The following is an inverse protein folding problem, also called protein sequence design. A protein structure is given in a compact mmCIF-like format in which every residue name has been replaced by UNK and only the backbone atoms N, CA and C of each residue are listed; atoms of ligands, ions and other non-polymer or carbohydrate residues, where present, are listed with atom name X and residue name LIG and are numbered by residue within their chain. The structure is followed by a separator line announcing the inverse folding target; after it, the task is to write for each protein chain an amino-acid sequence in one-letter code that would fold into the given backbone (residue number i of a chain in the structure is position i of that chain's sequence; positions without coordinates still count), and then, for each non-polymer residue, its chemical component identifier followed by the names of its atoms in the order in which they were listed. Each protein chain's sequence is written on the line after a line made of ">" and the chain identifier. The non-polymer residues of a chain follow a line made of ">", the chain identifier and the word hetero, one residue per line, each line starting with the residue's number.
data_IF_418063452533
#
_entry.id   IF_418063452533
#
_cell.length_a   1.000
_cell.length_b   1.000
_cell.length_c   1.000
_cell.angle_alpha   90.00
_cell.angle_beta   90.00
_cell.angle_gamma   90.00
#
_symmetry.space_group_name_H-M   'P 1'
#
loop_
_entity.id
_entity.type
_entity.pdbx_description
1 polymer ?
#
# COMPACT_ATOMS: atom_id res chain seq x y z
N UNK A 1 24.24 -33.43 -7.30
CA UNK A 1 23.81 -31.77 -7.64
C UNK A 1 22.31 -31.64 -6.57
N UNK A 2 23.12 -30.91 -5.76
CA UNK A 2 22.11 -30.58 -4.65
C UNK A 2 22.43 -29.01 -4.56
N UNK A 3 23.16 -27.81 -4.82
CA UNK A 3 23.41 -26.84 -4.68
C UNK A 3 22.47 -25.79 -5.56
N UNK A 4 22.25 -26.41 -7.09
CA UNK A 4 20.89 -25.75 -7.85
C UNK A 4 19.47 -25.79 -7.32
N UNK A 5 19.37 -27.14 -7.12
CA UNK A 5 17.96 -27.47 -6.58
C UNK A 5 17.73 -26.42 -5.30
N UNK A 6 18.36 -26.20 -4.14
CA UNK A 6 18.54 -25.73 -2.91
C UNK A 6 18.35 -24.52 -3.35
N UNK A 7 18.95 -23.68 -4.02
CA UNK A 7 19.05 -22.29 -4.14
C UNK A 7 17.54 -21.98 -5.06
N UNK A 8 17.26 -22.85 -6.02
CA UNK A 8 15.52 -22.86 -6.78
C UNK A 8 14.66 -22.53 -5.51
N UNK A 9 14.45 -23.68 -5.31
CA UNK A 9 13.86 -23.80 -3.53
C UNK A 9 13.48 -22.38 -2.71
N UNK A 10 14.83 -21.98 -2.67
CA UNK A 10 14.57 -20.93 -1.32
C UNK A 10 14.43 -19.59 -2.41
N UNK A 11 14.88 -19.71 -3.94
CA UNK A 11 14.03 -18.54 -4.17
C UNK A 11 12.80 -18.72 -5.08
N UNK A 12 12.49 -20.07 -5.01
CA UNK A 12 10.75 -19.59 -5.04
C UNK A 12 10.02 -19.22 -3.58
N UNK A 13 10.78 -19.85 -3.09
CA UNK A 13 10.03 -19.69 -1.05
C UNK A 13 10.04 -18.13 -0.98
N UNK A 14 10.93 -17.13 -1.75
CA UNK A 14 11.55 -15.90 -1.19
C UNK A 14 10.45 -15.07 -2.13
N UNK A 15 10.28 -15.78 -3.52
CA UNK A 15 9.82 -14.97 -4.26
C UNK A 15 8.22 -15.20 -3.55
N UNK A 16 7.60 -16.01 -3.30
CA UNK A 16 6.31 -16.57 -2.50
C UNK A 16 6.20 -15.04 -0.96
N UNK A 17 7.14 -15.33 -0.55
CA UNK A 17 7.22 -14.34 1.09
C UNK A 17 7.23 -12.78 0.37
N UNK A 18 7.56 -12.58 -0.62
CA UNK A 18 7.88 -11.29 -1.08
C UNK A 18 6.50 -11.05 -1.29
N UNK A 19 5.80 -11.96 -2.51
CA UNK A 19 4.83 -11.27 -2.88
C UNK A 19 3.30 -11.10 -1.74
N UNK A 20 3.38 -12.50 -1.11
CA UNK A 20 2.97 -11.79 0.34
C UNK A 20 3.40 -11.04 1.40
N UNK A 21 4.18 -10.72 1.40
CA UNK A 21 4.76 -9.34 2.29
C UNK A 21 4.31 -8.18 1.75
N UNK A 22 4.42 -7.51 0.43
CA UNK A 22 4.15 -6.87 -0.32
C UNK A 22 2.38 -5.84 0.03
N UNK A 23 1.90 -7.03 -0.11
CA UNK A 23 0.80 -6.79 0.86
C UNK A 23 0.25 -6.76 1.47
N UNK A 24 1.08 -7.28 2.90
CA UNK A 24 0.54 -7.55 4.31
C UNK A 24 1.32 -6.56 5.16
N UNK A 25 2.58 -6.90 5.28
CA UNK A 25 3.48 -6.76 6.53
C UNK A 25 5.12 -6.23 6.18
N UNK A 26 5.08 -6.49 4.91
CA UNK A 26 7.07 -6.04 4.60
C UNK A 26 7.45 -7.22 5.23
N UNK A 27 8.79 -6.93 5.16
CA UNK A 27 9.75 -8.38 5.89
C UNK A 27 9.45 -7.94 7.74
N UNK A 28 9.27 -6.17 7.46
CA UNK A 28 8.98 -5.80 9.30
C UNK A 28 8.52 -4.66 8.78
N UNK A 29 7.05 -4.97 9.86
CA UNK A 29 6.21 -3.70 9.61
C UNK A 29 6.32 -2.75 11.34
N UNK A 30 6.35 -1.63 11.33
CA UNK A 30 5.91 -0.64 12.69
C UNK A 30 4.71 -0.22 12.67
N UNK A 31 4.19 -0.32 13.06
CA UNK A 31 2.61 0.47 13.63
C UNK A 31 2.24 0.56 14.85
N UNK A 32 1.50 1.34 15.97
CA UNK A 32 1.39 1.56 16.98
C UNK A 32 0.65 0.26 17.56
N UNK A 33 0.65 0.77 19.18
CA UNK A 33 -0.15 -1.21 20.29
C UNK A 33 -1.49 -0.99 19.38
N UNK A 34 -2.29 0.35 19.38
CA UNK A 34 -3.35 0.35 19.48
C UNK A 34 -3.97 0.00 18.19
N UNK A 35 -3.01 0.25 17.01
CA UNK A 35 -3.11 0.18 15.88
C UNK A 35 -3.01 -1.34 15.20
N UNK A 36 -2.21 -2.27 16.44
CA UNK A 36 -2.18 -3.17 15.86
C UNK A 36 -3.44 -4.43 16.61
N UNK A 37 -4.06 -3.87 17.92
CA UNK A 37 -5.34 -4.99 18.23
C UNK A 37 -6.13 -4.20 17.19
N UNK A 38 -6.46 -3.22 16.86
CA UNK A 38 -7.94 -3.11 15.68
C UNK A 38 -7.79 -3.19 14.31
N UNK A 39 -6.53 -4.07 13.79
CA UNK A 39 -6.00 -3.32 12.18
C UNK A 39 -6.93 -4.28 11.14
N UNK A 40 -8.29 -4.98 11.79
CA UNK A 40 -9.12 -5.93 10.87
C UNK A 40 -9.80 -4.11 10.53
N UNK A 41 -9.94 -3.19 11.26
CA UNK A 41 -11.13 -2.16 11.44
C UNK A 41 -9.83 -0.91 10.34
N UNK A 42 -8.73 -1.67 9.82
CA UNK A 42 -8.01 -0.08 9.60
C UNK A 42 -8.41 1.31 10.12
N UNK A 43 -7.73 1.21 11.54
CA UNK A 43 -8.40 2.82 12.46
C UNK A 43 -7.27 3.76 12.20
N UNK A 44 -7.53 4.38 11.37
CA UNK A 44 -6.54 5.19 10.88
C UNK A 44 -6.23 6.34 11.74
N UNK A 45 -6.99 6.61 12.56
CA UNK A 45 -7.30 7.38 13.53
C UNK A 45 -6.21 7.04 14.94
N UNK A 46 -6.10 5.71 14.48
CA UNK A 46 -4.21 5.27 15.59
C UNK A 46 -3.29 5.20 14.77
N UNK A 47 -3.16 6.36 13.44
CA UNK A 47 -1.80 5.67 12.68
C UNK A 47 -0.85 6.41 13.22
N UNK A 48 0.32 6.53 12.75
CA UNK A 48 1.63 6.96 13.07
C UNK A 48 1.65 8.45 12.40
N UNK A 49 2.36 9.50 13.57
CA UNK A 49 2.14 10.21 12.97
C UNK A 49 4.06 10.86 13.19
N UNK A 50 4.16 11.87 12.45
CA UNK A 50 5.78 12.65 11.98
C UNK A 50 6.36 11.46 11.67
N UNK A 51 5.65 10.70 10.85
CA UNK A 51 6.26 9.36 10.09
C UNK A 51 7.33 9.47 8.74
N UNK A 52 7.89 11.36 8.47
CA UNK A 52 9.28 11.60 7.73
C UNK A 52 10.34 11.53 8.90
N UNK A 53 10.14 11.85 9.87
CA UNK A 53 11.02 11.94 11.19
C UNK A 53 11.30 10.36 11.20
N UNK A 54 10.39 9.27 11.72
CA UNK A 54 10.48 8.25 11.82
C UNK A 54 10.90 6.89 10.91
N UNK A 55 10.94 7.08 9.71
CA UNK A 55 11.14 7.02 8.22
C UNK A 55 12.56 6.85 8.18
N UNK A 56 12.97 8.31 8.71
CA UNK A 56 14.78 9.08 8.69
C UNK A 56 15.35 8.29 9.85
N UNK A 57 14.95 7.98 10.99
CA UNK A 57 15.72 7.10 12.23
C UNK A 57 15.88 5.84 11.87
N UNK A 58 14.48 5.13 11.20
CA UNK A 58 14.46 3.68 11.01
C UNK A 58 15.44 3.26 9.73
N UNK A 59 15.64 4.68 8.86
CA UNK A 59 16.53 4.56 7.88
C UNK A 59 18.86 3.99 8.30
N UNK A 60 18.31 4.83 9.75
CA UNK A 60 19.72 5.41 10.06
C UNK A 60 20.05 4.23 11.34
N UNK A 61 18.99 4.07 11.84
CA UNK A 61 19.19 3.12 12.89
C UNK A 61 19.45 1.19 11.90
N UNK A 62 18.95 0.83 10.66
CA UNK A 62 18.78 -0.01 9.92
C UNK A 62 19.07 0.24 8.21
N UNK A 63 20.34 0.30 8.16
CA UNK A 63 20.94 0.83 7.15
C UNK A 63 20.81 -0.79 6.21
N UNK A 64 20.96 -1.31 6.82
CA UNK A 64 20.06 -2.91 5.16
C UNK A 64 18.99 -3.22 4.92
N UNK A 65 18.08 -2.46 5.65
CA UNK A 65 16.78 -2.10 5.39
C UNK A 65 16.71 -0.60 4.63
N UNK A 66 15.72 -1.11 3.89
CA UNK A 66 14.41 0.34 2.84
C UNK A 66 13.43 0.37 3.83
N UNK A 67 12.85 1.97 4.06
CA UNK A 67 11.61 1.62 4.44
C UNK A 67 10.67 2.51 4.14
N UNK A 68 9.37 2.22 4.55
CA UNK A 68 8.17 2.95 3.17
C UNK A 68 6.95 2.74 4.19
N UNK A 69 6.64 4.72 4.38
CA UNK A 69 5.15 4.51 4.57
C UNK A 69 4.24 4.02 3.65
N UNK A 70 2.96 3.61 4.64
CA UNK A 70 1.67 2.93 3.91
C UNK A 70 0.43 3.58 4.43
N UNK A 71 0.05 3.89 3.65
CA UNK A 71 -1.48 4.01 4.68
C UNK A 71 -2.61 3.16 3.58
N UNK A 72 -3.63 2.67 4.96
CA UNK A 72 -4.62 1.56 4.27
C UNK A 72 -6.34 2.25 4.61
N UNK A 73 -6.95 1.94 3.74
CA UNK A 73 -8.28 2.71 3.52
C UNK A 73 -9.66 1.96 3.39
N UNK A 74 -10.35 1.99 3.58
CA UNK A 74 -11.77 1.56 3.43
C UNK A 74 -12.11 2.65 2.41
N UNK A 75 -13.27 2.74 1.62
CA UNK A 75 -14.36 2.98 1.69
C UNK A 75 -15.70 3.22 0.38
N UNK A 76 -16.33 3.96 -0.24
CA UNK A 76 -17.00 3.56 -1.55
C UNK A 76 -16.25 4.57 -3.00
N UNK A 77 -16.31 4.33 -3.71
CA UNK A 77 -15.76 5.02 -5.19
C UNK A 77 -17.57 4.84 -5.71
N UNK A 78 -17.85 6.20 -6.15
CA UNK A 78 -18.71 7.18 -6.75
C UNK A 78 -18.08 6.98 -8.11
N UNK A 79 -18.94 6.46 -9.15
CA UNK A 79 -18.54 6.99 -10.55
C UNK A 79 -19.84 7.98 -10.92
N UNK A 80 -19.46 9.22 -11.34
CA UNK A 80 -20.08 10.16 -11.69
C UNK A 80 -20.81 10.29 -13.01
N UNK A 81 -21.75 10.17 -14.03
CA UNK A 81 -22.18 10.74 -14.79
C UNK A 81 -21.78 11.68 -15.66
N UNK A 82 -22.26 12.10 -16.43
CA UNK A 82 -22.09 13.43 -17.56
C UNK A 82 -22.57 14.86 -16.88
N UNK A 83 -23.55 14.47 -16.01
CA UNK A 83 -24.08 15.28 -15.05
C UNK A 83 -23.92 15.30 -13.80
N UNK A 84 -22.85 14.48 -13.75
CA UNK A 84 -22.28 14.54 -11.74
C UNK A 84 -23.15 13.93 -11.19
N UNK A 85 -24.28 13.02 -11.08
CA UNK A 85 -24.92 11.97 -10.82
C UNK A 85 -24.58 10.70 -10.90
N UNK A 86 -24.74 9.79 -9.67
CA UNK A 86 -23.63 8.56 -9.19
C UNK A 86 -24.65 7.69 -10.38
N UNK A 87 -23.34 7.44 -11.25
CA UNK A 87 -23.93 6.41 -12.23
C UNK A 87 -23.66 4.91 -12.04
N UNK A 88 -22.74 4.85 -11.12
CA UNK A 88 -22.16 3.48 -10.60
C UNK A 88 -21.49 3.76 -8.81
N UNK A 89 -21.47 2.45 -7.94
CA UNK A 89 -21.20 2.27 -7.05
C UNK A 89 -20.35 1.31 -6.77
N UNK A 90 -19.21 1.19 -5.66
CA UNK A 90 -18.85 -0.39 -5.03
C UNK A 90 -17.95 0.23 -4.09
N UNK A 91 -18.01 -0.49 -3.08
CA UNK A 91 -16.38 -0.71 -1.79
C UNK A 91 -15.02 -1.05 -2.62
N UNK A 92 -14.36 -0.58 -1.97
CA UNK A 92 -12.98 -0.45 -2.24
C UNK A 92 -12.03 -0.64 -0.65
N UNK A 93 -11.23 -1.55 -0.79
CA UNK A 93 -9.88 -1.14 0.10
C UNK A 93 -8.78 -0.66 -0.90
N UNK A 94 -8.44 0.68 -0.27
CA UNK A 94 -7.14 1.31 -0.85
C UNK A 94 -5.93 1.36 -0.40
N UNK A 95 -5.06 1.05 -1.29
CA UNK A 95 -3.62 1.47 -0.25
C UNK A 95 -2.79 2.88 -0.92
N UNK A 96 -2.65 3.64 -0.14
CA UNK A 96 -1.55 4.90 -0.39
C UNK A 96 0.13 4.13 0.03
N UNK A 97 0.39 3.67 -1.16
CA UNK A 97 2.02 3.54 -1.28
C UNK A 97 3.10 4.59 -1.99
N UNK A 98 3.97 4.83 -1.74
CA UNK A 98 5.09 5.82 -2.09
C UNK A 98 5.26 5.50 -3.49
N UNK A 99 4.71 5.70 -4.48
CA UNK A 99 4.72 5.65 -6.37
C UNK A 99 5.49 7.02 -6.74
N UNK A 100 5.69 7.69 -6.09
CA UNK A 100 5.81 9.36 -7.13
C UNK A 100 7.58 9.23 -6.29
N UNK A 101 8.17 9.41 -4.84
CA UNK A 101 9.58 9.67 -4.82
C UNK A 101 10.42 8.80 -5.27
N UNK A 102 11.14 9.74 -5.99
CA UNK A 102 12.45 9.40 -7.02
C UNK A 102 12.97 8.22 -6.24
N UNK A 103 13.27 8.35 -5.05
CA UNK A 103 14.23 6.77 -4.85
C UNK A 103 13.40 5.53 -3.98
N UNK A 104 12.06 5.66 -4.63
CA UNK A 104 10.92 4.63 -3.98
C UNK A 104 11.55 3.34 -5.05
N UNK A 105 11.18 2.43 -3.95
CA UNK A 105 11.67 0.84 -4.63
C UNK A 105 9.81 0.17 -4.73
N UNK A 106 8.95 1.08 -4.75
CA UNK A 106 7.09 0.58 -4.83
C UNK A 106 6.80 -0.66 -6.02
N UNK A 107 7.32 0.65 -7.12
CA UNK A 107 7.17 -0.11 -8.50
C UNK A 107 7.66 -1.59 -8.81
N UNK A 108 9.05 -1.61 -8.09
CA UNK A 108 9.94 -2.80 -8.20
C UNK A 108 9.09 -3.94 -7.48
N UNK A 109 8.51 -3.52 -5.86
CA UNK A 109 8.59 -4.89 -5.30
C UNK A 109 6.72 -5.36 -5.56
N UNK A 110 6.42 -4.25 -5.68
CA UNK A 110 4.86 -4.22 -6.47
C UNK A 110 4.51 -5.10 -7.81
N UNK A 111 5.75 -5.03 -8.23
CA UNK A 111 6.16 -5.45 -9.99
C UNK A 111 5.05 -4.78 -10.64
N UNK A 112 4.83 -3.49 -10.33
CA UNK A 112 3.51 -2.74 -11.16
C UNK A 112 3.60 -2.49 -12.56
N UNK A 113 4.88 -2.70 -12.96
CA UNK A 113 5.13 -2.83 -14.71
C UNK A 113 4.84 -3.96 -15.46
N UNK A 114 4.55 -5.09 -14.68
CA UNK A 114 4.30 -6.61 -15.08
C UNK A 114 2.72 -6.53 -15.12
N UNK A 115 2.29 -6.05 -13.50
CA UNK A 115 0.71 -6.16 -13.05
C UNK A 115 -0.06 -5.42 -13.82
N UNK A 116 0.04 -4.08 -14.53
CA UNK A 116 -0.38 -3.27 -15.30
C UNK A 116 -1.38 -4.11 -16.62
N UNK A 117 -2.10 -4.44 -16.78
CA UNK A 117 -3.01 -4.52 -17.72
C UNK A 117 -3.54 -3.62 -18.47
N UNK A 118 -3.76 -2.80 -18.12
CA UNK A 118 -4.36 -1.34 -19.43
C UNK A 118 -3.85 -0.04 -18.36
N UNK A 119 -3.46 0.93 -19.48
CA UNK A 119 -3.72 2.68 -18.92
C UNK A 119 -2.03 2.48 -18.97
N UNK A 120 -1.55 3.73 -17.56
CA UNK A 120 0.06 4.17 -17.61
C UNK A 120 -0.11 3.76 -15.81
N UNK A 121 1.30 3.96 -15.40
CA UNK A 121 1.44 4.10 -13.61
C UNK A 121 1.38 5.77 -13.72
N UNK A 122 0.68 6.15 -12.02
CA UNK A 122 0.36 7.38 -11.32
C UNK A 122 1.50 8.51 -11.57
N UNK A 123 1.25 9.37 -12.07
CA UNK A 123 2.16 10.22 -12.56
C UNK A 123 2.01 11.60 -10.98
N UNK A 124 0.88 11.82 -10.37
CA UNK A 124 1.01 12.63 -9.64
C UNK A 124 -0.56 12.51 -8.42
N UNK A 125 -0.44 12.99 -7.14
CA UNK A 125 -1.50 12.51 -6.15
C UNK A 125 -2.45 12.40 -6.29
N UNK A 126 -3.52 12.46 -7.24
CA UNK A 126 -4.74 12.63 -7.82
C UNK A 126 -4.83 11.34 -9.16
N UNK A 127 -4.20 10.42 -9.06
CA UNK A 127 -4.25 9.62 -9.76
C UNK A 127 -3.86 8.05 -9.25
N UNK A 128 -5.10 7.41 -9.89
CA UNK A 128 -5.16 5.77 -9.17
C UNK A 128 -4.99 4.86 -9.95
N UNK A 129 -4.84 3.82 -9.66
CA UNK A 129 -4.72 2.33 -9.98
C UNK A 129 -6.12 1.49 -9.70
N UNK A 130 -6.40 1.22 -10.71
CA UNK A 130 -7.80 -0.08 -9.75
C UNK A 130 -7.32 -1.15 -10.17
N UNK A 131 -7.84 -1.85 -9.71
CA UNK A 131 -8.09 -3.58 -10.03
C UNK A 131 -8.72 -3.95 -11.49
N UNK A 132 -8.41 -4.93 -12.05
CA UNK A 132 -9.38 -4.84 -13.45
C UNK A 132 -10.49 -5.42 -12.83
N UNK A 133 -10.67 -5.98 -11.80
CA UNK A 133 -12.42 -6.53 -11.41
C UNK A 133 -12.88 -4.90 -10.80
N UNK A 134 -12.48 -4.11 -10.37
CA UNK A 134 -13.12 -3.21 -9.70
C UNK A 134 -13.21 -2.53 -10.86
N UNK A 135 -12.34 -1.96 -11.52
CA UNK A 135 -12.94 -1.38 -12.86
C UNK A 135 -13.71 -1.58 -13.76
N UNK A 136 -14.11 -3.05 -13.79
CA UNK A 136 -15.02 -3.80 -14.65
C UNK A 136 -16.07 -3.92 -13.89
N UNK A 137 -16.25 -4.19 -12.51
CA UNK A 137 -17.71 -3.85 -11.73
C UNK A 137 -18.13 -2.45 -11.98
N UNK A 138 -17.47 -1.51 -12.13
CA UNK A 138 -18.00 -0.18 -12.33
C UNK A 138 -18.06 0.57 -13.57
N UNK A 139 -17.24 -0.19 -14.70
CA UNK A 139 -17.61 0.31 -15.63
C UNK A 139 -16.31 1.13 -16.22
N UNK A 140 -15.24 1.79 -15.28
CA UNK A 140 -14.51 2.47 -15.63
C UNK A 140 -13.61 2.26 -17.07
N UNK A 141 -12.65 3.39 -17.28
CA UNK A 141 -12.01 3.32 -18.30
C UNK A 141 -10.97 3.98 -18.01
N UNK A 142 -9.72 3.81 -18.37
CA UNK A 142 -8.22 4.76 -17.58
C UNK A 142 -8.89 6.32 -18.25
N UNK A 143 -8.45 7.29 -17.38
CA UNK A 143 -8.88 8.73 -18.04
C UNK A 143 -10.33 9.12 -17.06
N UNK A 144 -11.04 8.15 -16.61
CA UNK A 144 -11.86 8.64 -15.71
C UNK A 144 -11.77 9.37 -14.35
N UNK A 145 -12.86 9.30 -14.15
CA UNK A 145 -12.91 10.31 -12.84
C UNK A 145 -13.12 9.77 -12.11
N UNK A 146 -12.77 9.21 -10.13
CA UNK A 146 -14.07 8.94 -9.54
C UNK A 146 -14.01 9.11 -8.07
N UNK A 147 -14.87 9.37 -7.52
CA UNK A 147 -15.02 9.84 -6.05
C UNK A 147 -14.91 8.91 -4.95
N UNK A 148 -13.48 8.73 -4.41
CA UNK A 148 -13.56 8.21 -3.02
C UNK A 148 -14.64 9.18 -1.97
N UNK A 149 -15.40 8.30 -1.19
CA UNK A 149 -15.95 8.52 -0.22
C UNK A 149 -15.46 7.60 0.85
N UNK A 150 -15.52 8.38 2.41
CA UNK A 150 -15.04 7.43 3.20
C UNK A 150 -14.68 8.54 4.18
N UNK A 151 -13.79 8.14 5.30
CA UNK A 151 -13.22 9.20 6.83
C UNK A 151 -12.06 9.17 7.10
N UNK A 152 -11.63 10.66 7.28
CA UNK A 152 -10.37 11.30 7.48
C UNK A 152 -9.79 10.46 9.21
N UNK A 153 -8.90 10.36 9.13
CA UNK A 153 -8.17 9.86 10.35
C UNK A 153 -8.64 10.91 11.39
N UNK A 154 -9.73 11.92 11.52
CA UNK A 154 -10.48 12.38 12.32
C UNK A 154 -11.91 11.81 12.72
N UNK A 155 -12.30 10.85 11.71
CA UNK A 155 -13.18 10.19 11.99
C UNK A 155 -14.29 11.33 10.84
N UNK A 156 -14.25 12.60 10.64
CA UNK A 156 -14.92 13.28 9.71
C UNK A 156 -14.94 12.37 8.40
N UNK A 157 -16.75 12.84 7.71
CA UNK A 157 -16.71 12.68 6.55
C UNK A 157 -15.70 13.15 5.19
N UNK A 158 -15.25 12.59 4.19
CA UNK A 158 -14.24 12.84 3.49
C UNK A 158 -15.00 12.69 1.97
N UNK A 159 -15.04 13.04 0.71
CA UNK A 159 -14.72 13.04 -0.84
C UNK A 159 -13.75 13.41 -1.41
N UNK A 160 -13.26 12.40 -1.87
CA UNK A 160 -12.31 12.79 -2.62
C UNK A 160 -11.87 12.37 -4.07
N UNK A 161 -11.65 13.37 -5.27
CA UNK A 161 -11.66 12.90 -6.81
C UNK A 161 -10.31 12.48 -6.94
N UNK A 162 -10.20 11.07 -7.48
CA UNK A 162 -9.19 10.17 -8.18
C UNK A 162 -9.46 10.18 -9.78
N UNK A 163 -8.29 10.29 -10.47
CA UNK A 163 -8.24 10.11 -12.01
C UNK A 163 -7.32 8.11 -11.83
N UNK A 164 -8.36 7.33 -12.48
CA UNK A 164 -8.03 6.36 -12.96
C UNK A 164 -7.05 6.36 -14.09
N UNK A 165 -6.05 6.33 -13.93
CA UNK A 165 -5.04 6.12 -14.78
C UNK A 165 -4.21 4.79 -15.79
N UNK A 166 -4.99 3.82 -14.87
CA UNK A 166 -4.61 2.16 -14.89
C UNK A 166 -5.28 1.28 -14.30
N UNK A 167 -5.39 0.16 -15.07
CA UNK A 167 -5.96 -0.80 -14.10
C UNK A 167 -4.36 -2.07 -13.92
N UNK A 168 -4.66 -2.96 -12.83
CA UNK A 168 -3.74 -4.13 -12.61
C UNK A 168 -4.72 -5.13 -11.91
N UNK A 169 -3.70 -6.30 -12.28
CA UNK A 169 -3.93 -7.60 -11.84
C UNK A 169 -2.63 -8.28 -11.38
N UNK A 170 -2.70 -8.41 -9.72
CA UNK A 170 -2.04 -9.45 -8.86
C UNK A 170 -1.63 -10.91 -9.16
N UNK A 171 -3.01 -11.06 -9.79
CA UNK A 171 -3.32 -12.96 -9.87
C UNK A 171 -3.17 -13.59 -8.35
N UNK A 172 -3.21 -12.62 -7.21
CA UNK A 172 -3.50 -12.88 -5.70
C UNK A 172 -5.12 -13.62 -5.67
N UNK A 173 -5.56 -14.15 -6.43
CA UNK A 173 -7.18 -14.85 -6.11
C UNK A 173 -7.86 -13.48 -5.64
N UNK A 174 -8.99 -13.43 -4.49
CA UNK A 174 -9.27 -12.39 -3.64
C UNK A 174 -9.00 -11.21 -3.33
N UNK A 175 -7.33 -11.10 -2.98
CA UNK A 175 -7.13 -10.03 -2.53
C UNK A 175 -7.09 -9.00 -3.35
N UNK A 176 -7.16 -8.80 -4.75
CA UNK A 176 -6.83 -7.46 -5.36
C UNK A 176 -8.68 -7.56 -6.17
N UNK A 177 -9.53 -8.00 -5.76
CA UNK A 177 -11.07 -8.10 -6.19
C UNK A 177 -11.29 -6.34 -6.18
N UNK A 178 -10.63 -6.00 -5.33
CA UNK A 178 -11.70 -4.72 -5.10
C UNK A 178 -10.15 -3.54 -4.59
N UNK A 179 -9.31 -3.73 -4.99
CA UNK A 179 -7.82 -3.02 -4.81
C UNK A 179 -8.24 -1.71 -5.28
N UNK A 180 -7.41 -0.29 -4.52
CA UNK A 180 -6.97 0.91 -5.38
C UNK A 180 -5.60 0.22 -4.79
N UNK A 181 -4.95 1.55 -5.68
CA UNK A 181 -3.25 2.07 -5.44
C UNK A 181 -3.52 3.74 -5.61
N UNK A 182 -3.30 4.13 -5.03
CA UNK A 182 -2.79 5.58 -4.93
C UNK A 182 -1.32 6.29 -4.38
N UNK A 183 -0.59 7.19 -4.97
CA UNK A 183 0.30 7.48 -4.72
C UNK A 183 -0.15 7.61 -2.23
N UNK A 184 0.91 8.16 -2.08
CA UNK A 184 0.75 8.14 -0.80
C UNK A 184 0.14 9.65 -0.41
N UNK A 185 0.69 10.32 -1.06
CA UNK A 185 0.38 11.89 -0.67
C UNK A 185 -1.62 12.02 -1.22
N UNK A 186 -1.51 11.30 -1.99
CA UNK A 186 -3.30 11.46 -2.55
C UNK A 186 -4.08 11.02 -1.18
N UNK A 187 -3.53 9.43 -0.85
CA UNK A 187 -4.07 9.19 0.54
C UNK A 187 -3.96 10.30 1.43
N UNK A 188 -2.58 11.02 1.81
CA UNK A 188 -3.03 11.66 2.96
C UNK A 188 -3.86 13.01 2.63
N UNK A 189 -3.78 13.34 1.45
CA UNK A 189 -4.77 14.98 1.14
C UNK A 189 -6.32 14.56 1.24
N UNK A 190 -6.56 12.87 0.86
CA UNK A 190 -7.76 12.15 0.56
C UNK A 190 -8.51 12.28 2.36
N UNK A 191 -7.78 12.03 3.55
CA UNK A 191 -7.79 11.03 4.71
C UNK A 191 -7.14 12.58 5.66
N UNK A 192 -6.63 13.68 5.70
CA UNK A 192 -5.97 14.79 6.31
C UNK A 192 -4.62 13.67 7.08
N UNK A 193 -3.99 12.88 6.62
CA UNK A 193 -2.67 12.10 6.89
C UNK A 193 -1.69 13.05 6.80
N UNK A 194 -1.46 14.31 7.04
CA UNK A 194 -0.90 15.11 6.76
C UNK A 194 0.52 14.67 7.71
N UNK A 195 1.78 14.32 7.30
CA UNK A 195 3.02 13.35 7.79
C UNK A 195 2.38 12.05 8.34
N UNK A 196 1.68 11.56 8.48
CA UNK A 196 1.06 10.50 9.01
C UNK A 196 0.98 9.35 7.87
N UNK A 197 0.80 8.04 8.50
CA UNK A 197 0.56 6.72 7.88
C UNK A 197 0.14 5.94 8.85
N UNK A 198 -0.44 4.73 8.29
CA UNK A 198 -1.19 3.51 9.12
C UNK A 198 -0.04 2.93 9.27
N UNK A 199 0.69 2.28 8.57
CA UNK A 199 2.00 1.33 8.74
C UNK A 199 3.05 2.17 8.05
N UNK A 200 4.20 1.50 9.07
CA UNK A 200 5.49 1.56 7.83
C UNK A 200 6.27 0.30 8.09
N UNK A 201 6.18 0.24 6.65
CA UNK A 201 7.29 -1.41 6.20
C UNK A 201 8.79 -0.59 5.81
N UNK A 202 9.50 -2.76 6.89
CA UNK A 202 10.95 -2.77 6.06
C UNK A 202 11.38 -3.71 5.53
N UNK A 203 11.92 -3.78 4.18
CA UNK A 203 12.24 -4.82 3.55
C UNK A 203 14.00 -4.51 3.41
N UNK A 204 14.42 -5.78 3.35
CA UNK A 204 15.80 -6.24 3.35
C UNK A 204 16.50 -5.17 1.71
N UNK A 205 17.60 -4.41 1.69
CA UNK A 205 17.54 -4.19 0.58
C UNK A 205 18.00 -5.31 -0.45
N UNK A 206 18.22 -6.32 -0.01
CA UNK A 206 18.22 -7.30 -1.24
C UNK A 206 16.84 -8.31 -1.76
N UNK A 207 15.84 -7.50 -0.75
CA UNK A 207 14.45 -8.33 -1.07
C UNK A 207 14.16 -9.60 -0.72
N UNK A 208 15.67 -10.15 0.00
CA UNK A 208 15.69 -11.39 0.53
C UNK A 208 14.78 -11.58 1.93
N UNK A 209 14.08 -12.53 2.48
CA UNK A 209 13.59 -12.84 3.92
C UNK A 209 14.73 -13.58 4.79
N UNK A 210 14.80 -12.94 6.11
CA UNK A 210 15.73 -13.60 6.65
C UNK A 210 14.62 -13.54 8.32
N UNK A 211 13.90 -15.06 8.17
CA UNK A 211 13.20 -14.78 9.26
C UNK A 211 13.72 -14.71 10.99
N UNK A 212 15.09 -14.84 11.31
CA UNK A 212 15.56 -14.77 12.26
C UNK A 212 16.30 -13.73 12.29
N UNK A 213 16.49 -12.83 11.63
CA UNK A 213 16.78 -11.35 11.21
C UNK A 213 15.85 -10.31 11.66
N UNK A 214 14.62 -11.08 11.03
CA UNK A 214 13.45 -10.32 11.32
C UNK A 214 13.39 -10.00 12.60
N UNK A 215 13.30 -11.46 13.19
CA UNK A 215 12.32 -11.88 14.78
C UNK A 215 13.96 -11.12 15.33
N UNK A 216 14.33 -11.14 15.69
CA UNK A 216 15.57 -10.62 16.30
C UNK A 216 15.55 -8.55 16.34
N UNK A 217 15.59 -7.91 15.44
CA UNK A 217 14.82 -6.69 15.05
C UNK A 217 14.06 -6.10 15.44
N UNK A 218 12.41 -7.35 15.52
CA UNK A 218 11.64 -6.57 16.18
C UNK A 218 11.38 -6.72 17.43
N UNK A 219 12.18 -7.88 18.25
CA UNK A 219 12.49 -8.06 19.29
C UNK A 219 13.22 -6.91 20.21
N UNK A 220 14.18 -6.83 19.58
CA UNK A 220 15.19 -5.79 19.86
C UNK A 220 14.44 -3.62 19.98
N UNK A 221 13.61 -3.91 18.86
CA UNK A 221 13.18 -2.67 18.73
C UNK A 221 11.39 -2.75 19.61
N UNK A 222 11.30 -3.26 19.82
CA UNK A 222 9.96 -3.54 20.66
C UNK A 222 10.72 -2.65 21.98
N UNK A 223 11.53 -3.67 22.64
CA UNK A 223 12.32 -3.82 23.97
C UNK A 223 12.95 -1.78 24.32
N UNK A 224 13.37 -1.35 23.38
CA UNK A 224 13.76 -0.15 23.40
C UNK A 224 12.19 1.21 23.12
N UNK A 225 11.19 0.54 22.70
CA UNK A 225 9.88 1.55 22.18
C UNK A 225 9.05 0.98 23.08
N UNK A 226 9.03 -0.24 24.20
CA UNK A 226 8.20 -0.53 25.02
C UNK A 226 7.65 0.38 26.30
#
# INVERSE_FOLDING_TARGET
>A
MIIFFQGFMDGVMNGMFLDSAVVSTGHVKVVTRAYKEESQLLPNDLALLETGQLVNELSQDHPDHFWTPRIMFGGLLDVPDENGETQSQGPVIALGIDLLSKDSRQIEIWKLERCLMDGRLPENANEALLSTRLAGQLGLSPGETVTLIGSTMYNAFTTYNFTVVGTFKLNMGPVDRQMMLVDISGARLALDMEDAASEILGYTNSLFYDDTAAVALRQKYNEINS
#
